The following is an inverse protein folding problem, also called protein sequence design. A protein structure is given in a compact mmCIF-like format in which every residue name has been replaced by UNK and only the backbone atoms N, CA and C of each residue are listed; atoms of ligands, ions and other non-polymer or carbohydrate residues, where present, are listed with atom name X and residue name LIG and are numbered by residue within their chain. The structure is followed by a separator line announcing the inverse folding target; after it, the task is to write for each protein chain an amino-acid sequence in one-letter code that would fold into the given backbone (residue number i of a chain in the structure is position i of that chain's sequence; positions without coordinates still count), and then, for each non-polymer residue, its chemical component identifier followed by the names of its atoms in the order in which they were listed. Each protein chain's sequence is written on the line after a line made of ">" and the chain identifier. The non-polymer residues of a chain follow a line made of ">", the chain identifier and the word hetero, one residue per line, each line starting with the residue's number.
data_IF_200645942757
#
_entry.id   IF_200645942757
#
_cell.length_a   1.000
_cell.length_b   1.000
_cell.length_c   1.000
_cell.angle_alpha   90.00
_cell.angle_beta   90.00
_cell.angle_gamma   90.00
#
_symmetry.space_group_name_H-M   'P 1'
#
loop_
_entity.id
_entity.type
_entity.pdbx_description
1 polymer ?
#
# COMPACT_ATOMS: atom_id res chain seq x y z
N UNK A 1 12.73 -13.89 6.12
CA UNK A 1 13.70 -14.52 7.49
C UNK A 1 12.58 -15.44 7.42
N UNK A 2 11.54 -15.42 8.40
CA UNK A 2 11.04 -16.52 8.71
C UNK A 2 10.08 -17.58 8.30
N UNK A 3 10.04 -17.25 7.09
CA UNK A 3 9.76 -18.64 5.53
C UNK A 3 10.87 -18.89 5.35
N UNK A 4 11.97 -18.76 5.29
CA UNK A 4 13.31 -19.33 4.83
C UNK A 4 13.74 -19.86 5.94
N UNK A 5 13.35 -20.22 7.33
CA UNK A 5 13.95 -20.88 8.58
C UNK A 5 12.82 -21.93 8.17
N UNK A 6 11.91 -22.14 7.52
CA UNK A 6 11.40 -23.41 7.35
C UNK A 6 11.86 -24.47 6.45
N UNK A 7 12.78 -24.01 5.88
CA UNK A 7 13.66 -24.77 4.35
C UNK A 7 13.64 -25.96 4.98
N UNK A 8 13.52 -27.14 4.01
CA UNK A 8 14.35 -28.43 4.22
C UNK A 8 14.87 -28.56 3.22
N UNK A 9 15.55 -27.60 2.26
CA UNK A 9 16.35 -27.63 1.31
C UNK A 9 17.75 -27.44 1.41
N UNK A 10 18.68 -28.12 0.88
CA UNK A 10 20.58 -27.71 1.04
C UNK A 10 20.47 -26.10 0.57
N UNK A 11 19.51 -25.44 -0.27
CA UNK A 11 19.59 -24.12 -1.23
C UNK A 11 18.36 -23.54 -0.51
N UNK A 12 18.68 -22.42 -0.24
CA UNK A 12 17.45 -21.68 -0.09
C UNK A 12 16.83 -21.09 -1.24
N UNK A 13 17.20 -21.39 -1.86
CA UNK A 13 16.47 -20.49 -3.14
C UNK A 13 15.24 -21.49 -3.97
N UNK A 14 15.86 -22.40 -3.71
CA UNK A 14 15.18 -23.74 -4.20
C UNK A 14 13.96 -24.22 -3.13
N UNK A 15 14.15 -23.87 -1.80
CA UNK A 15 12.77 -24.02 -1.27
C UNK A 15 12.02 -22.90 -1.90
N UNK A 16 12.68 -21.69 -1.98
CA UNK A 16 11.78 -20.46 -2.55
C UNK A 16 10.99 -20.78 -3.86
N UNK A 17 11.61 -21.36 -4.44
CA UNK A 17 11.21 -22.14 -6.09
C UNK A 17 9.97 -23.37 -5.97
N UNK A 18 10.16 -24.15 -4.72
CA UNK A 18 9.34 -25.03 -4.34
C UNK A 18 8.04 -24.63 -4.17
N UNK A 19 7.91 -23.22 -2.78
CA UNK A 19 6.66 -22.89 -2.72
C UNK A 19 5.21 -22.16 -3.70
N UNK A 20 6.03 -21.95 -5.00
CA UNK A 20 5.66 -21.25 -5.99
C UNK A 20 5.09 -19.92 -5.76
N UNK A 21 5.97 -18.72 -5.26
CA UNK A 21 5.34 -17.76 -5.11
C UNK A 21 4.67 -16.96 -6.05
N UNK A 22 3.66 -16.79 -6.13
CA UNK A 22 2.64 -15.56 -7.21
C UNK A 22 2.11 -14.14 -5.77
N UNK A 23 3.32 -13.32 -6.11
CA UNK A 23 2.60 -12.19 -5.81
C UNK A 23 1.50 -11.64 -6.62
N UNK A 24 0.69 -10.85 -4.91
CA UNK A 24 -0.60 -10.25 -5.53
C UNK A 24 -0.55 -8.72 -4.92
N UNK A 25 -1.80 -7.96 -5.60
CA UNK A 25 -1.96 -6.82 -5.44
C UNK A 25 -3.37 -6.73 -5.42
N UNK A 26 -3.92 -6.09 -4.16
CA UNK A 26 -5.18 -5.57 -3.97
C UNK A 26 -5.56 -4.61 -3.97
N UNK A 27 -5.70 -3.24 -4.91
CA UNK A 27 -6.21 -1.82 -4.43
C UNK A 27 -7.67 -1.60 -4.36
N UNK A 28 -7.99 -1.19 -3.29
CA UNK A 28 -9.17 -0.08 -2.76
C UNK A 28 -9.51 0.55 -3.66
N UNK A 29 -10.75 1.30 -4.13
CA UNK A 29 -10.88 2.91 -4.21
C UNK A 29 -10.77 3.53 -2.85
N UNK A 30 -11.74 3.31 -2.21
CA UNK A 30 -11.34 3.63 -0.50
C UNK A 30 -10.86 2.55 0.67
N UNK A 31 -10.10 2.94 1.33
CA UNK A 31 -9.59 2.01 2.69
C UNK A 31 -10.94 2.58 3.81
N UNK A 32 -11.53 1.10 4.31
CA UNK A 32 -12.68 1.35 5.13
C UNK A 32 -12.07 1.84 6.04
N UNK A 33 -10.86 0.91 6.78
CA UNK A 33 -10.39 1.58 7.79
C UNK A 33 -9.68 3.05 8.21
N UNK A 34 -9.74 3.90 6.69
CA UNK A 34 -8.96 4.83 7.00
C UNK A 34 -8.72 5.60 7.68
N UNK A 35 -9.88 6.50 8.31
CA UNK A 35 -10.06 7.10 10.13
C UNK A 35 -9.63 6.65 11.14
N UNK A 36 -9.08 5.37 11.17
CA UNK A 36 -8.79 4.08 12.36
C UNK A 36 -7.69 4.32 12.11
N UNK A 37 -6.54 4.44 11.27
CA UNK A 37 -5.40 5.33 11.73
C UNK A 37 -4.70 6.93 11.80
N UNK A 38 -6.17 7.41 12.14
CA UNK A 38 -5.57 8.92 12.38
C UNK A 38 -4.99 8.84 13.70
N UNK A 39 -5.83 8.40 14.45
CA UNK A 39 -5.27 8.69 16.20
C UNK A 39 -4.06 8.02 16.56
N UNK A 40 -3.60 7.16 15.87
CA UNK A 40 -1.97 6.92 15.90
C UNK A 40 -0.79 7.90 15.07
N UNK A 41 -1.54 8.41 14.03
CA UNK A 41 -0.88 9.56 13.42
C UNK A 41 -0.90 10.94 14.37
N UNK A 42 -1.74 11.23 14.91
CA UNK A 42 -1.81 12.60 15.74
C UNK A 42 -0.96 12.18 16.56
N UNK A 43 -1.03 11.32 17.09
CA UNK A 43 -0.29 11.19 18.18
C UNK A 43 1.10 11.44 18.59
N UNK A 44 1.92 10.51 17.12
CA UNK A 44 2.89 10.44 16.08
C UNK A 44 3.26 11.80 15.98
N UNK A 45 2.20 12.88 15.81
CA UNK A 45 2.57 14.45 15.73
C UNK A 45 2.66 15.28 16.47
N UNK A 46 2.00 14.87 17.78
CA UNK A 46 1.92 15.35 19.06
C UNK A 46 2.99 14.83 19.75
N UNK A 47 3.70 14.12 19.33
CA UNK A 47 4.89 13.42 20.43
C UNK A 47 4.42 13.13 21.23
N UNK A 48 3.08 12.27 21.57
CA UNK A 48 2.16 11.87 22.44
C UNK A 48 2.70 10.35 22.15
N UNK A 49 2.48 9.50 23.53
CA UNK A 49 2.42 8.06 23.44
C UNK A 49 0.66 7.44 22.94
N UNK A 50 0.75 7.04 21.93
CA UNK A 50 -0.31 6.29 21.60
C UNK A 50 -0.62 4.75 22.17
N UNK A 51 -2.00 4.79 23.15
CA UNK A 51 -2.42 3.65 23.62
C UNK A 51 -3.08 3.02 22.88
N UNK A 52 -3.04 1.61 22.12
CA UNK A 52 -4.28 1.25 21.97
C UNK A 52 -5.16 0.98 22.95
N UNK A 53 -6.42 1.16 22.44
CA UNK A 53 -7.39 -0.33 22.92
C UNK A 53 -7.21 -1.42 23.09
N UNK A 54 -7.98 -1.93 24.16
CA UNK A 54 -7.90 -3.33 24.15
C UNK A 54 -8.61 -4.50 22.68
N UNK A 55 -9.48 -3.40 21.77
CA UNK A 55 -10.43 -4.44 21.37
C UNK A 55 -9.78 -3.79 19.84
N UNK A 56 -9.51 -2.71 19.89
CA UNK A 56 -8.84 -1.60 18.24
C UNK A 56 -8.96 -2.48 17.49
N UNK A 57 -7.31 -4.16 17.39
CA UNK A 57 -7.52 -4.39 16.15
C UNK A 57 -8.24 -5.69 15.68
N UNK A 58 -9.71 -5.99 16.73
CA UNK A 58 -10.33 -6.69 16.12
C UNK A 58 -11.46 -5.89 15.72
N UNK A 59 -11.40 -4.87 16.18
CA UNK A 59 -12.96 -3.46 15.01
C UNK A 59 -12.22 -2.80 13.90
N UNK A 60 -10.74 -3.11 14.18
CA UNK A 60 -9.87 -2.82 12.30
C UNK A 60 -10.53 -3.85 11.23
N UNK A 61 -10.28 -5.06 12.03
CA UNK A 61 -10.48 -6.18 11.14
C UNK A 61 -12.01 -6.31 10.69
N UNK A 62 -12.85 -6.46 11.43
CA UNK A 62 -14.20 -6.22 11.44
C UNK A 62 -14.98 -4.62 10.50
N UNK A 63 -14.42 -3.46 10.79
CA UNK A 63 -14.45 -2.64 9.73
C UNK A 63 -13.42 -2.62 8.49
N UNK A 64 -12.44 -3.21 8.62
CA UNK A 64 -11.90 -3.79 6.77
C UNK A 64 -13.00 -4.64 6.28
N UNK A 65 -13.47 -5.77 6.87
CA UNK A 65 -14.27 -6.32 6.42
C UNK A 65 -15.52 -6.19 5.89
N UNK A 66 -16.80 -5.22 7.03
CA UNK A 66 -18.30 -4.72 6.66
C UNK A 66 -17.83 -3.45 5.28
N UNK A 67 -16.70 -2.50 6.47
CA UNK A 67 -17.13 -1.44 5.57
C UNK A 67 -16.90 -1.14 4.17
N UNK A 68 -17.05 -0.03 3.28
CA UNK A 68 -17.41 -0.57 1.63
C UNK A 68 -15.83 -0.22 0.91
N UNK A 69 -15.89 -0.71 0.41
CA UNK A 69 -14.16 -0.56 -0.87
C UNK A 69 -14.83 0.36 -1.83
N UNK A 70 -16.25 0.18 -2.12
CA UNK A 70 -16.20 0.97 -3.64
C UNK A 70 -15.49 -0.17 -4.60
N UNK A 71 -14.84 0.28 -5.84
CA UNK A 71 -14.18 -0.51 -6.52
C UNK A 71 -13.12 -1.14 -5.97
N UNK A 72 -12.97 -2.41 -6.25
CA UNK A 72 -11.98 -3.69 -6.09
C UNK A 72 -11.14 -3.97 -7.51
N UNK A 73 -9.91 -3.69 -7.14
CA UNK A 73 -9.05 -4.68 -8.42
C UNK A 73 -8.14 -5.34 -7.52
N UNK A 74 -8.05 -6.48 -8.15
CA UNK A 74 -6.94 -7.56 -8.00
C UNK A 74 -6.41 -8.16 -8.80
N UNK A 75 -5.01 -8.01 -8.36
CA UNK A 75 -4.33 -8.15 -10.04
C UNK A 75 -3.31 -9.55 -9.49
N UNK A 76 -3.14 -10.23 -9.56
CA UNK A 76 -2.56 -11.72 -9.59
C UNK A 76 -1.35 -12.10 -10.79
N UNK A 77 -0.21 -11.91 -10.09
CA UNK A 77 1.39 -12.10 -10.89
C UNK A 77 0.79 -13.96 -11.21
N UNK A 78 2.37 -13.28 -12.05
CA UNK A 78 3.12 -14.66 -12.32
C UNK A 78 4.16 -15.65 -11.27
N UNK A 79 3.80 -16.54 -11.51
CA UNK A 79 4.84 -17.78 -10.36
C UNK A 79 5.99 -16.93 -10.72
N UNK A 80 7.12 -16.72 -9.92
CA UNK A 80 8.51 -16.25 -9.25
C UNK A 80 9.52 -17.09 -9.73
N UNK A 81 9.43 -17.72 -10.52
CA UNK A 81 10.50 -19.00 -11.35
C UNK A 81 11.23 -18.55 -11.75
N UNK A 82 11.71 -17.30 -12.89
CA UNK A 82 12.66 -17.17 -13.31
C UNK A 82 13.44 -16.08 -12.67
N UNK A 83 12.78 -15.13 -11.79
CA UNK A 83 13.41 -13.87 -11.04
C UNK A 83 14.13 -15.03 -9.80
N UNK A 84 13.28 -16.35 -9.46
CA UNK A 84 14.23 -16.70 -8.02
C UNK A 84 15.71 -17.55 -8.91
N UNK A 85 15.76 -18.30 -10.07
CA UNK A 85 16.57 -18.63 -10.79
C UNK A 85 17.73 -17.28 -11.10
N UNK A 86 17.51 -16.24 -11.24
CA UNK A 86 18.04 -15.44 -11.63
C UNK A 86 18.79 -14.50 -9.96
N UNK A 87 18.12 -14.50 -9.37
CA UNK A 87 18.77 -13.88 -7.50
C UNK A 87 19.66 -15.08 -7.48
N UNK A 88 19.56 -16.73 -7.61
CA UNK A 88 20.09 -17.60 -7.38
C UNK A 88 21.68 -17.58 -7.86
N UNK A 89 21.58 -16.98 -9.28
CA UNK A 89 23.07 -16.91 -10.02
C UNK A 89 24.11 -15.61 -9.26
N UNK A 90 22.96 -14.68 -9.28
CA UNK A 90 23.75 -13.32 -9.13
C UNK A 90 24.08 -12.91 -7.54
N UNK A 91 23.28 -14.03 -6.68
CA UNK A 91 23.76 -13.53 -5.06
C UNK A 91 24.13 -14.73 -4.36
N UNK A 92 25.62 -15.17 -4.12
CA UNK A 92 25.88 -16.42 -2.63
C UNK A 92 25.55 -15.83 -1.38
N UNK A 93 25.09 -14.82 -1.41
CA UNK A 93 24.95 -14.97 0.34
C UNK A 93 23.55 -14.81 0.77
N UNK A 94 22.56 -15.99 1.42
CA UNK A 94 20.92 -16.11 1.31
C UNK A 94 20.48 -15.02 2.28
N UNK A 95 21.39 -13.87 2.86
CA UNK A 95 20.96 -12.62 3.31
C UNK A 95 20.28 -11.65 1.97
N UNK A 96 21.67 -11.86 1.08
CA UNK A 96 21.20 -10.97 0.04
C UNK A 96 20.06 -11.38 -1.12
N UNK A 97 19.76 -12.53 -1.10
CA UNK A 97 19.06 -13.72 -1.78
C UNK A 97 17.52 -13.07 -1.42
N UNK A 98 17.38 -13.47 -0.06
CA UNK A 98 16.33 -13.22 0.66
C UNK A 98 15.47 -11.14 0.18
N UNK A 99 16.83 -10.82 0.50
CA UNK A 99 16.61 -9.24 0.05
C UNK A 99 15.96 -8.91 -1.41
N UNK A 100 17.02 -9.74 -2.29
CA UNK A 100 16.60 -9.71 -3.28
C UNK A 100 15.02 -10.31 -3.90
N UNK A 101 14.52 -11.46 -3.57
CA UNK A 101 13.60 -11.52 -3.69
C UNK A 101 12.31 -10.95 -3.20
N UNK A 102 12.41 -10.15 -1.58
CA UNK A 102 11.46 -9.60 -1.49
C UNK A 102 11.54 -7.90 -2.15
N UNK A 103 12.40 -7.56 -3.09
CA UNK A 103 12.39 -6.76 -4.03
C UNK A 103 11.67 -7.33 -5.16
N UNK A 104 11.84 -7.89 -6.09
CA UNK A 104 10.87 -8.75 -6.56
C UNK A 104 9.49 -8.50 -6.46
N UNK A 105 9.50 -9.60 -5.12
CA UNK A 105 8.21 -9.47 -4.72
C UNK A 105 7.33 -8.10 -4.44
N UNK A 106 7.66 -6.72 -4.27
CA UNK A 106 7.39 -5.69 -3.80
C UNK A 106 7.52 -5.12 -5.36
N UNK A 107 8.47 -5.20 -6.29
CA UNK A 107 8.47 -4.32 -7.87
C UNK A 107 6.53 -4.89 -8.37
N UNK A 108 6.73 -6.55 -8.40
CA UNK A 108 5.29 -7.14 -8.55
C UNK A 108 4.09 -6.62 -8.41
N UNK A 109 3.81 -6.07 -6.64
CA UNK A 109 3.28 -5.41 -6.26
C UNK A 109 3.00 -4.16 -6.48
N UNK A 110 3.86 -3.02 -6.80
CA UNK A 110 3.67 -2.06 -7.25
C UNK A 110 3.71 -1.75 -8.45
N UNK A 111 3.92 -2.51 -9.72
CA UNK A 111 3.65 -2.05 -10.59
C UNK A 111 2.25 -2.96 -11.35
N UNK A 112 1.73 -4.06 -10.66
CA UNK A 112 0.75 -4.41 -10.63
C UNK A 112 -0.50 -3.78 -9.82
N UNK A 113 -0.08 -2.91 -8.85
CA UNK A 113 -1.09 -2.23 -7.92
C UNK A 113 -1.95 -0.90 -9.31
N UNK A 114 -3.23 -0.99 -8.84
CA UNK A 114 -4.39 -0.33 -9.71
C UNK A 114 -4.47 1.33 -8.98
N UNK A 115 -4.17 2.24 -9.90
CA UNK A 115 -4.58 3.29 -9.18
C UNK A 115 -5.93 4.10 -9.27
N UNK A 116 -7.01 4.32 -8.75
CA UNK A 116 -8.03 4.65 -8.32
C UNK A 116 -7.78 6.14 -8.97
N UNK A 117 -9.32 6.79 -9.29
CA UNK A 117 -9.36 8.33 -9.17
C UNK A 117 -9.05 8.87 -7.67
N UNK A 118 -9.19 8.61 -7.10
CA UNK A 118 -9.26 9.04 -5.62
C UNK A 118 -7.23 9.02 -4.88
N UNK A 119 -6.70 8.23 -5.88
CA UNK A 119 -5.05 8.37 -5.38
C UNK A 119 -5.14 9.60 -6.11
N UNK A 120 -5.14 9.55 -7.31
CA UNK A 120 -4.91 10.91 -8.29
C UNK A 120 -5.78 12.53 -7.30
N UNK A 121 -6.85 12.62 -7.42
CA UNK A 121 -7.08 13.65 -6.68
C UNK A 121 -6.41 14.04 -5.17
N UNK A 122 -6.14 12.65 -4.25
CA UNK A 122 -5.39 13.14 -2.60
C UNK A 122 -3.82 13.35 -3.14
N UNK A 123 -3.25 13.04 -4.33
CA UNK A 123 -2.14 13.82 -4.81
C UNK A 123 -2.01 15.02 -5.10
N UNK A 124 -2.97 15.48 -5.97
CA UNK A 124 -3.25 16.68 -6.64
C UNK A 124 -3.49 17.29 -5.06
N UNK A 125 -4.35 17.47 -4.23
CA UNK A 125 -4.54 18.39 -3.24
C UNK A 125 -3.65 18.26 -1.78
N UNK A 126 -2.79 17.44 -1.82
CA UNK A 126 -1.94 17.15 -1.32
C UNK A 126 -0.26 17.98 -1.72
N UNK A 127 -0.39 18.01 -2.73
CA UNK A 127 0.80 18.65 -3.41
C UNK A 127 0.58 20.04 -4.24
N UNK A 128 -1.09 20.21 -3.78
CA UNK A 128 -1.63 21.54 -4.22
C UNK A 128 -1.12 22.07 -6.75
N UNK A 129 -1.63 20.83 -6.50
CA UNK A 129 -0.99 20.61 -8.05
C UNK A 129 -2.48 20.56 -9.01
N UNK A 130 -2.58 20.33 -10.45
CA UNK A 130 -3.63 19.42 -11.28
C UNK A 130 -3.16 18.31 -12.49
N UNK A 131 -2.05 18.50 -12.06
CA UNK A 131 -0.74 17.58 -12.75
C UNK A 131 -1.61 16.05 -13.36
N UNK A 132 -2.72 15.86 -12.58
CA UNK A 132 -3.67 14.21 -12.65
C UNK A 132 -5.27 14.99 -12.94
N UNK A 133 -5.28 16.35 -12.94
CA UNK A 133 -6.91 16.35 -13.29
C UNK A 133 -6.94 15.49 -14.47
N UNK A 134 -6.54 15.56 -15.79
CA UNK A 134 -7.04 14.34 -16.69
C UNK A 134 -7.42 13.09 -16.38
N UNK A 135 -7.10 12.66 -15.44
CA UNK A 135 -7.59 11.00 -14.93
C UNK A 135 -9.48 11.05 -14.12
N UNK A 136 -9.76 11.91 -13.39
CA UNK A 136 -10.75 12.30 -12.77
C UNK A 136 -11.82 13.16 -12.83
N UNK A 137 -12.78 13.08 -12.39
CA UNK A 137 -13.83 14.12 -12.77
C UNK A 137 -14.05 15.30 -11.70
N UNK A 138 -14.31 16.18 -11.73
CA UNK A 138 -14.31 17.17 -10.81
C UNK A 138 -15.56 16.61 -9.74
N UNK A 139 -16.51 15.34 -10.25
CA UNK A 139 -17.60 14.96 -9.56
C UNK A 139 -17.79 14.02 -8.57
N UNK A 140 -16.19 13.27 -8.99
CA UNK A 140 -15.24 12.27 -8.11
C UNK A 140 -14.54 13.48 -6.94
N UNK A 141 -13.95 14.48 -6.84
CA UNK A 141 -13.02 14.99 -6.36
C UNK A 141 -13.82 15.28 -5.59
N UNK A 142 -15.39 16.12 -5.84
CA UNK A 142 -16.20 16.89 -4.87
C UNK A 142 -16.37 15.57 -3.74
N UNK A 143 -16.64 14.84 -4.21
CA UNK A 143 -17.45 13.32 -3.60
C UNK A 143 -15.65 13.17 -2.49
N UNK A 144 -14.49 12.88 -3.03
CA UNK A 144 -13.42 12.44 -2.21
C UNK A 144 -13.11 13.69 -1.29
N UNK A 145 -13.38 14.86 -1.62
CA UNK A 145 -13.45 16.00 -0.74
C UNK A 145 -14.18 15.78 0.58
N UNK A 146 -15.89 15.63 -0.06
CA UNK A 146 -16.48 15.54 0.91
C UNK A 146 -16.53 14.50 1.89
N UNK A 147 -15.79 13.30 1.87
CA UNK A 147 -15.27 12.16 2.45
C UNK A 147 -14.25 12.31 3.65
N UNK A 148 -13.76 12.72 2.95
CA UNK A 148 -12.40 13.59 3.67
C UNK A 148 -12.58 14.46 4.94
N UNK A 149 -13.76 15.15 4.39
CA UNK A 149 -14.49 16.32 5.73
C UNK A 149 -14.90 15.56 6.53
N UNK A 150 -15.97 14.08 6.25
CA UNK A 150 -16.85 13.53 6.88
C UNK A 150 -15.87 12.52 7.87
N UNK A 151 -14.80 12.79 7.73
CA UNK A 151 -13.92 11.05 8.27
C UNK A 151 -12.88 11.82 9.12
N UNK A 152 -12.55 12.74 8.75
CA UNK A 152 -11.66 14.14 9.79
C UNK A 152 -12.28 14.70 10.56
N UNK A 153 -13.88 15.15 10.35
CA UNK A 153 -14.28 16.34 10.86
C UNK A 153 -13.81 18.02 10.26
N UNK A 154 -14.25 18.53 10.59
CA UNK A 154 -14.51 20.35 10.26
C UNK A 154 -13.23 20.87 11.20
N UNK A 155 -12.22 20.09 11.46
CA UNK A 155 -11.51 20.13 12.22
C UNK A 155 -10.25 20.53 11.04
N UNK A 156 -9.69 21.83 11.58
CA UNK A 156 -9.00 22.32 10.55
C UNK A 156 -7.64 22.09 10.65
N UNK A 157 -7.39 20.86 11.81
CA UNK A 157 -6.19 19.95 11.81
C UNK A 157 -5.39 19.67 10.67
N UNK A 158 -4.29 20.71 10.47
CA UNK A 158 -3.34 20.56 9.35
C UNK A 158 -2.60 18.91 8.77
N UNK A 159 -2.46 18.39 10.20
CA UNK A 159 -1.34 16.99 10.11
C UNK A 159 -2.77 15.88 9.82
N UNK A 160 -3.99 16.24 10.08
CA UNK A 160 -4.62 14.98 10.14
C UNK A 160 -5.34 15.04 8.48
N UNK A 161 -5.24 16.23 7.56
CA UNK A 161 -5.67 16.64 6.53
C UNK A 161 -4.43 15.57 5.90
N UNK A 162 -3.45 16.22 6.37
CA UNK A 162 -2.06 15.72 5.39
C UNK A 162 -1.70 14.66 5.53
N UNK A 163 -1.70 13.47 6.96
CA UNK A 163 -1.97 12.15 6.71
C UNK A 163 -2.92 11.49 6.10
N UNK A 164 -4.21 11.92 6.27
CA UNK A 164 -5.01 11.56 5.22
C UNK A 164 -5.10 11.32 3.89
N UNK A 165 -4.55 12.48 3.40
CA UNK A 165 -4.82 12.74 1.68
C UNK A 165 -3.32 12.06 1.34
N UNK A 166 -2.46 11.62 2.43
CA UNK A 166 -1.18 10.56 2.44
C UNK A 166 -1.12 9.02 1.84
N UNK A 167 -2.25 8.92 3.01
CA UNK A 167 -2.61 7.54 2.86
C UNK A 167 -3.01 7.30 1.35
N UNK A 168 -3.74 8.24 0.60
CA UNK A 168 -4.24 8.26 -0.97
C UNK A 168 -3.58 7.91 -1.81
N UNK A 169 -2.58 9.18 -1.54
CA UNK A 169 -1.80 9.75 -2.54
C UNK A 169 0.21 8.67 -2.76
N UNK A 170 -0.16 8.16 -1.96
CA UNK A 170 1.05 7.47 -1.92
C UNK A 170 1.56 6.46 -3.26
N UNK A 171 0.09 5.44 -3.35
CA UNK A 171 0.39 4.50 -4.51
C UNK A 171 0.86 5.59 -5.67
N UNK A 172 0.00 6.75 -5.81
CA UNK A 172 0.78 7.17 -7.13
C UNK A 172 2.29 7.74 -6.89
N UNK A 173 2.67 8.36 -5.87
CA UNK A 173 4.30 8.59 -5.78
C UNK A 173 5.30 7.35 -5.97
N UNK A 174 4.73 6.03 -5.62
CA UNK A 174 5.26 4.76 -5.55
C UNK A 174 5.28 4.67 -6.88
N UNK A 175 4.41 4.48 -7.68
CA UNK A 175 4.08 4.26 -9.12
C UNK A 175 4.75 5.21 -10.03
N UNK A 176 5.39 6.51 -9.60
CA UNK A 176 6.12 7.29 -10.40
C UNK A 176 7.58 6.90 -10.13
N UNK A 177 7.73 7.30 -8.98
CA UNK A 177 9.37 6.05 -8.58
C UNK A 177 9.71 4.97 -9.72
N UNK A 178 8.77 4.02 -10.43
CA UNK A 178 8.88 3.22 -10.98
C UNK A 178 8.83 3.40 -12.55
N UNK A 179 8.10 4.40 -12.82
CA UNK A 179 7.78 5.44 -13.72
C UNK A 179 8.52 6.17 -14.77
N UNK A 180 9.55 6.69 -14.03
CA UNK A 180 11.29 7.73 -14.16
C UNK A 180 11.61 6.87 -15.07
N UNK A 181 11.03 5.92 -15.99
CA UNK A 181 11.29 5.37 -17.15
C UNK A 181 9.49 5.51 -18.43
N UNK A 182 9.45 6.88 -18.64
CA UNK A 182 8.26 7.29 -19.58
C UNK A 182 9.05 8.54 -20.67
#
# INVERSE_FOLDING_TARGET
>A
KMIGMGSDEPNLMDYFKKLKIVPVSISYEYDPTDVLKMPQLMAEANNEVYVKDKNEDFMTILSGIMGTKKRIHISVGDVLDTEIDQIAAENDNANKQIQALAQVIDDSVLKNYHLWPTNFIAYDILNGTDRFAHLYKESEKSLFERRLEMRIGNTENPVARQGFLAMYANPVVNKLKYQDVI
#
